data_IF_064812434580
#
_entry.id   IF_064812434580
#
_cell.length_a   1.000
_cell.length_b   1.000
_cell.length_c   1.000
_cell.angle_alpha   90.00
_cell.angle_beta   90.00
_cell.angle_gamma   90.00
#
_symmetry.space_group_name_H-M   'P 1'
#
loop_
_entity.id
_entity.type
_entity.pdbx_description
1 polymer ?
#
# COMPACT_ATOMS: atom_id res chain seq x y z
N UNK A 1 -0.18 -9.97 -6.56
CA UNK A 1 -1.30 -10.34 -7.24
C UNK A 1 -0.60 -11.13 -8.81
N UNK A 2 -1.38 -12.44 -9.25
CA UNK A 2 -0.80 -12.59 -10.89
C UNK A 2 -1.70 -12.62 -11.60
N UNK A 3 -1.31 -12.05 -12.74
CA UNK A 3 -2.81 -12.33 -13.88
C UNK A 3 -2.29 -13.28 -15.11
N UNK A 4 -3.22 -14.27 -14.78
CA UNK A 4 -3.47 -15.44 -16.01
C UNK A 4 -3.40 -14.77 -17.68
N UNK A 5 -2.41 -14.67 -18.13
CA UNK A 5 -2.65 -14.22 -19.72
C UNK A 5 -3.56 -15.03 -20.24
N UNK A 6 -4.23 -16.01 -20.08
CA UNK A 6 -5.29 -16.83 -21.06
C UNK A 6 -6.49 -16.48 -20.79
N UNK A 7 -7.02 -16.17 -19.36
CA UNK A 7 -8.41 -16.05 -19.37
C UNK A 7 -8.69 -14.82 -18.75
N UNK A 8 -7.52 -14.09 -18.34
CA UNK A 8 -7.53 -12.79 -17.36
C UNK A 8 -7.84 -12.93 -16.37
N UNK A 9 -8.26 -14.07 -15.06
CA UNK A 9 -7.99 -13.85 -13.72
C UNK A 9 -7.09 -13.89 -12.61
N UNK A 10 -7.32 -13.34 -11.85
CA UNK A 10 -6.37 -12.97 -11.22
C UNK A 10 -6.01 -13.96 -9.31
N UNK A 11 -4.59 -14.05 -9.27
CA UNK A 11 -4.57 -14.58 -8.04
C UNK A 11 -3.60 -13.93 -7.18
N UNK A 12 -4.20 -13.99 -5.86
CA UNK A 12 -3.41 -13.21 -4.52
C UNK A 12 -2.76 -14.92 -3.98
N UNK A 13 -1.39 -14.41 -4.23
CA UNK A 13 -0.21 -15.09 -4.19
C UNK A 13 0.65 -14.92 -3.06
N UNK A 14 0.86 -15.66 -1.95
CA UNK A 14 1.66 -15.33 -0.71
C UNK A 14 2.89 -16.38 -0.08
N UNK A 15 3.85 -15.29 -0.08
CA UNK A 15 5.06 -16.52 0.70
C UNK A 15 5.90 -16.45 -0.78
N UNK A 16 6.84 -17.40 -0.66
CA UNK A 16 8.43 -17.59 -1.06
C UNK A 16 7.81 -18.68 -2.13
N UNK A 17 6.83 -18.87 -1.82
CA UNK A 17 6.07 -20.67 -2.57
C UNK A 17 5.62 -20.43 -3.46
N UNK A 18 4.81 -18.93 -3.73
CA UNK A 18 3.51 -18.16 -4.45
C UNK A 18 2.57 -18.80 -4.48
N UNK A 19 2.03 -19.26 -2.72
CA UNK A 19 0.60 -19.96 -2.44
C UNK A 19 -0.97 -19.28 -2.61
N UNK A 20 -1.45 -19.54 -3.25
CA UNK A 20 -2.44 -19.08 -4.17
C UNK A 20 -3.61 -19.19 -2.92
N UNK A 21 -3.79 -17.95 -2.36
CA UNK A 21 -4.99 -17.64 -1.26
C UNK A 21 -5.98 -16.64 -1.81
N UNK A 22 -6.22 -16.64 -2.91
CA UNK A 22 -7.09 -15.38 -3.41
C UNK A 22 -7.20 -15.99 -4.65
N UNK A 23 -8.85 -15.39 -5.18
CA UNK A 23 -9.28 -15.79 -6.75
C UNK A 23 -10.13 -14.11 -7.03
N UNK A 24 -9.61 -13.89 -8.04
CA UNK A 24 -10.64 -12.85 -8.87
C UNK A 24 -10.81 -12.97 -10.04
N UNK A 25 -11.88 -13.99 -10.62
CA UNK A 25 -12.53 -13.66 -11.86
C UNK A 25 -12.05 -12.57 -12.66
N UNK A 26 -11.92 -12.77 -14.28
CA UNK A 26 -11.63 -11.02 -15.13
C UNK A 26 -12.86 -11.04 -15.45
N UNK A 27 -14.31 -11.56 -15.33
CA UNK A 27 -15.82 -10.56 -14.85
C UNK A 27 -15.63 -9.40 -14.22
N UNK A 28 -15.20 -9.86 -12.71
CA UNK A 28 -15.42 -8.66 -11.75
C UNK A 28 -14.71 -7.44 -12.01
N UNK A 29 -13.63 -7.13 -13.20
CA UNK A 29 -12.92 -5.72 -14.12
C UNK A 29 -13.86 -5.35 -14.81
N UNK A 30 -14.03 -4.40 -15.39
CA UNK A 30 -14.65 -3.95 -16.22
C UNK A 30 -13.66 -2.99 -16.62
N UNK A 31 -12.49 -2.49 -16.39
CA UNK A 31 -11.57 -1.99 -17.48
C UNK A 31 -10.32 -2.88 -16.71
N UNK A 32 -9.30 -2.97 -17.84
CA UNK A 32 -7.96 -3.86 -17.62
C UNK A 32 -6.87 -3.31 -17.58
N UNK A 33 -7.04 -1.52 -17.44
CA UNK A 33 -5.89 -1.15 -17.23
C UNK A 33 -6.15 0.52 -16.40
N UNK A 34 -4.96 1.08 -15.69
CA UNK A 34 -5.62 2.31 -14.60
C UNK A 34 -4.83 3.17 -15.34
N UNK A 35 -4.71 4.52 -14.44
CA UNK A 35 -4.07 5.40 -14.90
C UNK A 35 -2.94 6.05 -13.80
N UNK A 36 -4.12 5.49 -12.98
CA UNK A 36 -3.16 5.93 -11.25
C UNK A 36 -3.10 4.75 -10.79
N UNK A 37 -2.79 4.46 -9.38
CA UNK A 37 -2.21 3.44 -8.35
C UNK A 37 -2.26 4.40 -6.78
N UNK A 38 -2.51 3.55 -6.22
CA UNK A 38 -2.32 4.12 -4.35
C UNK A 38 -2.05 3.09 -3.99
N UNK A 39 -1.06 3.20 -2.44
CA UNK A 39 -1.13 2.46 -1.49
C UNK A 39 -0.62 3.21 -0.56
N UNK A 40 -1.34 2.13 0.63
CA UNK A 40 -1.43 2.96 1.95
C UNK A 40 -2.02 2.29 3.12
N UNK A 41 -2.57 3.28 3.91
CA UNK A 41 -3.79 2.66 4.92
C UNK A 41 -4.81 3.12 4.65
N UNK A 42 -6.21 2.24 4.86
CA UNK A 42 -7.42 3.23 4.44
C UNK A 42 -7.87 2.88 5.91
N UNK A 43 -9.29 3.96 6.50
CA UNK A 43 -9.88 4.01 7.36
C UNK A 43 -10.80 4.99 7.35
N UNK A 44 -12.30 3.97 8.20
CA UNK A 44 -13.47 4.70 7.86
C UNK A 44 -14.08 5.36 9.46
N UNK A 45 -14.67 5.71 9.78
CA UNK A 45 -15.73 6.40 10.71
C UNK A 45 -16.98 6.65 10.38
N UNK A 46 -17.92 5.98 10.97
CA UNK A 46 -18.44 6.89 10.89
C UNK A 46 -19.30 8.14 12.28
N UNK A 47 -18.45 7.77 13.25
CA UNK A 47 -19.17 8.70 14.69
C UNK A 47 -17.43 8.44 15.17
N UNK A 48 -17.17 9.15 15.95
CA UNK A 48 -15.87 9.77 16.74
C UNK A 48 -15.78 9.19 17.98
N UNK A 49 -14.84 8.66 18.81
CA UNK A 49 -13.42 9.12 18.22
C UNK A 49 -13.27 8.20 16.73
N UNK A 50 -12.35 8.52 15.79
CA UNK A 50 -12.11 7.86 14.61
C UNK A 50 -11.39 6.54 14.83
N UNK A 51 -10.73 5.64 14.03
CA UNK A 51 -9.92 4.38 14.36
C UNK A 51 -8.44 4.62 14.40
N UNK A 52 -8.05 4.20 15.50
CA UNK A 52 -6.27 4.25 15.46
C UNK A 52 -5.91 3.24 14.07
N UNK A 53 -4.86 4.13 12.99
CA UNK A 53 -4.07 3.65 12.63
C UNK A 53 -2.89 3.07 12.68
N UNK A 54 -2.14 1.91 12.31
CA UNK A 54 -0.94 1.31 12.95
C UNK A 54 -0.60 0.84 14.16
N UNK A 55 0.32 2.12 15.04
CA UNK A 55 0.62 1.71 16.54
C UNK A 55 -0.30 2.66 17.42
N UNK A 56 -1.45 3.86 16.46
CA UNK A 56 -2.17 4.75 17.45
C UNK A 56 -1.54 5.77 17.78
N UNK A 57 0.05 6.26 16.97
CA UNK A 57 1.08 7.21 16.77
C UNK A 57 1.08 7.19 15.63
N UNK A 58 1.30 8.82 15.53
CA UNK A 58 1.86 9.52 14.16
C UNK A 58 3.66 8.64 13.77
N UNK A 59 3.65 8.32 12.43
CA UNK A 59 4.84 7.50 12.11
C UNK A 59 5.99 8.44 12.44
N UNK A 60 6.95 7.40 12.80
CA UNK A 60 8.32 7.74 13.09
C UNK A 60 9.53 7.05 12.36
N UNK A 61 9.22 6.54 11.20
CA UNK A 61 9.78 5.30 10.53
C UNK A 61 10.37 4.02 11.02
N UNK A 62 10.30 3.82 12.07
CA UNK A 62 10.23 2.29 12.52
C UNK A 62 9.33 1.29 12.36
N UNK A 63 10.38 0.49 11.34
CA UNK A 63 9.61 -1.10 10.98
C UNK A 63 8.65 -2.13 12.07
N UNK A 64 9.42 -1.53 12.99
CA UNK A 64 8.83 -2.22 14.11
C UNK A 64 7.35 -1.77 14.68
N UNK A 65 6.98 -0.26 14.51
CA UNK A 65 6.18 0.58 15.19
C UNK A 65 5.09 0.62 14.04
N UNK A 66 5.77 1.25 12.47
CA UNK A 66 4.61 2.14 12.31
C UNK A 66 3.60 1.23 10.85
N UNK A 67 2.70 1.55 10.86
CA UNK A 67 2.48 0.30 9.37
C UNK A 67 3.01 1.03 8.20
N UNK A 68 3.64 0.24 7.44
CA UNK A 68 4.71 0.34 6.23
C UNK A 68 3.76 -0.41 4.62
N UNK A 69 4.08 0.28 3.76
CA UNK A 69 4.28 -0.59 2.33
C UNK A 69 5.64 -0.33 1.78
N UNK A 70 5.96 -1.80 1.06
CA UNK A 70 7.69 -1.59 0.75
C UNK A 70 7.55 -2.12 -0.48
N UNK A 71 8.60 -2.57 -1.63
CA UNK A 71 8.81 -3.12 -2.67
C UNK A 71 7.13 -2.81 -3.78
N UNK A 72 6.94 -1.62 -3.59
CA UNK A 72 5.92 -1.56 -5.20
C UNK A 72 6.33 -1.84 -6.35
N UNK A 73 5.71 -2.89 -6.75
CA UNK A 73 6.27 -3.18 -8.10
C UNK A 73 5.08 -2.91 -8.88
N UNK A 74 5.09 -1.97 -9.78
CA UNK A 74 4.03 -1.56 -11.02
C UNK A 74 4.73 -1.98 -12.47
N UNK A 75 5.35 -2.74 -12.90
CA UNK A 75 5.50 -3.23 -14.22
C UNK A 75 4.78 -4.57 -14.26
N UNK A 76 4.59 -4.92 -15.76
CA UNK A 76 4.13 -6.36 -16.28
C UNK A 76 5.37 -7.10 -16.09
N UNK A 77 6.79 -6.80 -15.99
CA UNK A 77 7.84 -7.46 -15.74
C UNK A 77 8.53 -7.88 -14.07
N UNK A 78 7.69 -7.41 -13.24
CA UNK A 78 7.86 -7.74 -11.79
C UNK A 78 9.42 -7.02 -11.54
N UNK A 79 9.81 -5.84 -12.26
CA UNK A 79 11.08 -5.30 -12.17
C UNK A 79 10.57 -4.48 -10.95
N UNK A 80 11.42 -4.02 -9.66
CA UNK A 80 11.30 -3.25 -8.79
C UNK A 80 11.77 -1.55 -9.31
N UNK A 81 10.66 -0.93 -9.40
CA UNK A 81 10.62 0.33 -9.47
C UNK A 81 11.37 1.21 -8.58
N UNK A 82 12.76 1.58 -8.89
CA UNK A 82 13.83 1.86 -8.02
C UNK A 82 13.61 3.29 -7.68
N UNK A 83 12.29 3.87 -8.58
CA UNK A 83 12.68 5.37 -8.58
C UNK A 83 11.09 5.87 -9.19
N UNK A 84 10.07 5.19 -8.56
CA UNK A 84 8.71 5.88 -9.01
C UNK A 84 8.46 7.11 -8.94
N UNK A 85 8.46 7.66 -10.46
CA UNK A 85 8.83 9.09 -10.34
C UNK A 85 6.86 9.22 -10.46
N UNK A 86 6.65 11.25 -10.25
CA UNK A 86 4.97 11.53 -9.97
C UNK A 86 4.48 10.72 -8.62
N UNK A 87 5.19 10.68 -7.41
CA UNK A 87 4.51 10.63 -6.11
C UNK A 87 4.07 11.55 -5.37
N UNK A 88 2.86 11.32 -4.80
CA UNK A 88 2.45 12.15 -4.09
C UNK A 88 1.91 11.46 -2.62
N UNK A 89 2.13 11.94 -1.64
CA UNK A 89 1.63 11.68 -0.57
C UNK A 89 0.45 12.28 -0.03
N UNK A 90 -0.53 12.06 0.00
CA UNK A 90 -1.72 12.41 0.93
C UNK A 90 -2.40 11.98 2.22
N UNK A 91 -3.18 12.42 2.55
CA UNK A 91 -4.30 11.89 3.87
C UNK A 91 -5.62 12.80 3.61
N UNK A 92 -6.55 12.46 3.91
CA UNK A 92 -7.36 12.52 4.45
C UNK A 92 -7.85 14.08 5.21
N UNK A 93 -7.12 13.55 6.41
CA UNK A 93 -7.13 14.22 7.51
C UNK A 93 -5.78 14.17 8.39
N UNK A 94 -5.11 15.24 7.82
CA UNK A 94 -3.93 15.41 8.36
C UNK A 94 -3.59 15.39 10.22
N UNK A 95 -4.45 15.71 10.91
CA UNK A 95 -4.81 16.02 12.56
C UNK A 95 -4.57 14.88 12.58
N UNK A 96 -5.57 13.71 12.61
CA UNK A 96 -5.18 12.39 12.88
C UNK A 96 -4.94 11.61 12.07
N UNK A 97 -4.60 11.51 11.09
CA UNK A 97 -3.22 10.60 10.34
C UNK A 97 -2.31 11.16 9.34
N UNK A 98 -1.17 10.46 9.00
CA UNK A 98 0.05 10.95 8.63
C UNK A 98 0.81 9.69 7.91
N UNK A 99 1.49 10.17 6.66
CA UNK A 99 2.37 9.52 5.78
C UNK A 99 3.40 9.47 5.51
N UNK A 100 4.86 9.19 5.63
CA UNK A 100 5.96 9.43 5.62
C UNK A 100 6.32 8.70 4.40
N UNK A 101 6.84 9.63 3.29
CA UNK A 101 7.30 8.93 2.00
C UNK A 101 9.03 9.19 1.61
N UNK A 102 9.58 8.20 1.88
CA UNK A 102 11.11 8.52 0.83
C UNK A 102 11.25 7.77 -0.09
N UNK A 103 11.54 8.92 -1.18
CA UNK A 103 12.19 9.29 -2.66
C UNK A 103 13.48 7.61 -2.54
N UNK A 104 14.34 7.80 -1.44
CA UNK A 104 15.13 6.94 -1.11
C UNK A 104 15.49 6.18 0.07
N UNK A 105 14.68 5.03 0.07
CA UNK A 105 14.88 4.40 1.63
C UNK A 105 16.51 4.37 1.81
N UNK A 106 16.69 4.27 3.10
CA UNK A 106 17.99 3.88 3.61
C UNK A 106 17.39 2.42 3.79
N UNK A 107 16.78 1.73 3.65
CA UNK A 107 16.57 0.61 3.61
C UNK A 107 17.09 -0.16 2.22
N UNK A 108 18.36 -0.38 1.94
CA UNK A 108 18.97 -1.09 0.63
C UNK A 108 18.16 -2.06 -0.23
N UNK A 109 17.28 -2.49 0.71
CA UNK A 109 16.75 -3.94 0.25
C UNK A 109 15.32 -3.36 0.43
N UNK A 110 14.57 -2.67 0.52
CA UNK A 110 13.45 -2.78 0.56
C UNK A 110 13.14 -1.72 -0.78
N UNK A 111 13.63 -1.32 -1.28
CA UNK A 111 13.17 -0.65 -2.77
C UNK A 111 12.61 0.72 -1.95
N UNK A 112 11.52 1.43 -2.29
CA UNK A 112 10.57 2.58 -2.13
C UNK A 112 10.09 1.91 -0.86
N UNK A 113 10.02 2.85 0.20
CA UNK A 113 8.71 2.30 1.34
C UNK A 113 8.10 3.83 1.88
N UNK A 114 7.00 3.18 2.09
CA UNK A 114 6.32 4.53 3.06
C UNK A 114 5.85 4.26 4.39
N UNK A 115 5.37 5.10 5.08
CA UNK A 115 5.00 4.67 6.40
C UNK A 115 3.71 5.85 6.91
N UNK A 116 2.88 4.69 7.29
CA UNK A 116 1.72 5.36 7.62
C UNK A 116 0.85 5.09 9.15
N UNK A 117 0.30 6.33 9.93
CA UNK A 117 -0.09 5.48 11.39
C UNK A 117 -0.52 6.83 11.75
N UNK A 118 -1.55 6.61 12.93
CA UNK A 118 -2.21 7.87 13.11
C UNK A 118 -2.57 7.38 14.80
N UNK A 119 -3.18 8.58 15.40
CA UNK A 119 -3.93 8.43 16.65
C UNK A 119 -5.49 8.07 16.30
N UNK A 120 -5.80 8.60 14.88
CA UNK A 120 -7.14 8.80 14.60
C UNK A 120 -7.79 10.04 15.16
N UNK A 121 -9.02 10.26 14.51
CA UNK A 121 -9.85 11.82 14.77
C UNK A 121 -10.16 11.71 16.03
N UNK A 122 -10.26 12.77 16.81
CA UNK A 122 -10.53 13.76 18.26
C UNK A 122 -9.66 13.26 19.27
N UNK A 123 -8.33 12.72 19.16
CA UNK A 123 -7.35 12.43 20.28
C UNK A 123 -7.13 13.42 21.27
#
# INVERSE_FOLDING_TARGET
MAKDKANGNWWFEFGTDAEEIGFWPSNLFRQSSGNYVEWGGEVFTASLPGPQMGYGIFPFEQVRYDAYVKRVILDDNYNFDTKVDYMESFSDDNGGYKVIDFVKSEFQDAGHIIFYCGPGLDH
#
